data_IF_821417963933
#
_entry.id   IF_821417963933
#
_cell.length_a   1.000
_cell.length_b   1.000
_cell.length_c   1.000
_cell.angle_alpha   90.00
_cell.angle_beta   90.00
_cell.angle_gamma   90.00
#
_symmetry.space_group_name_H-M   'P 1'
#
loop_
_entity.id
_entity.type
_entity.pdbx_description
1 polymer ?
#
# COMPACT_ATOMS: atom_id res chain seq x y z
N UNK A 1 -3.60 -31.49 7.82
CA UNK A 1 -4.30 -30.90 9.15
C UNK A 1 -4.95 -30.08 8.94
N UNK A 2 -4.84 -29.32 8.34
CA UNK A 2 -4.81 -27.50 7.58
C UNK A 2 -6.09 -27.53 7.36
N UNK A 3 -6.64 -28.77 6.80
CA UNK A 3 -7.81 -28.90 5.95
C UNK A 3 -8.83 -29.45 6.72
N UNK A 4 -8.91 -29.71 8.37
CA UNK A 4 -10.09 -29.53 8.91
C UNK A 4 -10.48 -28.10 9.74
N UNK A 5 -9.71 -27.50 9.74
CA UNK A 5 -9.80 -26.38 9.85
C UNK A 5 -11.03 -25.30 9.18
N UNK A 6 -11.82 -24.44 9.63
CA UNK A 6 -12.59 -23.57 9.17
C UNK A 6 -12.04 -22.31 8.52
N UNK A 7 -12.18 -22.55 7.02
CA UNK A 7 -11.55 -21.19 6.13
C UNK A 7 -12.94 -19.39 6.65
N UNK A 8 -11.72 -18.67 6.81
CA UNK A 8 -12.41 -17.49 7.27
C UNK A 8 -13.22 -16.75 6.19
N UNK A 9 -13.19 -16.93 4.54
CA UNK A 9 -14.39 -17.10 3.29
C UNK A 9 -15.63 -17.63 3.33
N UNK A 10 -15.50 -18.83 4.37
CA UNK A 10 -16.54 -19.74 4.68
C UNK A 10 -17.55 -20.49 5.80
N UNK A 11 -16.82 -19.78 6.98
CA UNK A 11 -17.20 -20.13 8.13
C UNK A 11 -18.55 -19.29 8.45
N UNK A 12 -19.26 -20.28 9.55
CA UNK A 12 -20.26 -19.50 9.97
C UNK A 12 -20.02 -18.18 10.96
N UNK A 13 -19.84 -16.62 10.64
CA UNK A 13 -20.08 -15.89 11.30
C UNK A 13 -21.07 -15.42 12.39
N UNK A 14 -22.15 -16.18 12.72
CA UNK A 14 -22.72 -15.67 13.84
C UNK A 14 -22.25 -16.47 15.33
N UNK A 15 -21.60 -15.02 16.02
CA UNK A 15 -21.56 -15.52 17.03
C UNK A 15 -22.08 -16.39 18.34
N UNK A 16 -23.52 -16.27 18.13
CA UNK A 16 -23.99 -17.83 19.33
C UNK A 16 -23.75 -18.80 18.98
N UNK A 17 -23.07 -19.17 17.71
CA UNK A 17 -22.48 -20.70 17.49
C UNK A 17 -21.38 -20.93 18.12
N UNK A 18 -20.52 -20.05 18.17
CA UNK A 18 -19.27 -19.90 19.38
C UNK A 18 -19.76 -19.82 21.07
N UNK A 19 -20.90 -19.62 21.31
CA UNK A 19 -20.97 -19.57 22.59
C UNK A 19 -20.58 -20.87 23.67
N UNK A 20 -19.63 -20.55 24.53
CA UNK A 20 -18.77 -21.39 25.31
C UNK A 20 -17.63 -22.23 24.57
N UNK A 21 -17.40 -21.76 23.56
CA UNK A 21 -16.28 -22.41 22.51
C UNK A 21 -15.26 -22.07 22.81
N UNK A 22 -13.63 -22.63 22.93
CA UNK A 22 -12.26 -21.89 22.72
C UNK A 22 -12.02 -22.21 21.13
N UNK A 23 -11.33 -20.61 21.02
CA UNK A 23 -11.85 -20.85 19.64
C UNK A 23 -9.92 -20.35 19.94
N UNK A 24 -9.23 -21.35 17.91
CA UNK A 24 -8.18 -20.66 18.00
C UNK A 24 -8.73 -20.01 16.11
N UNK A 25 -8.12 -18.43 16.52
CA UNK A 25 -7.80 -18.13 15.04
C UNK A 25 -6.66 -17.59 14.57
N UNK A 26 -5.92 -18.93 13.34
CA UNK A 26 -4.94 -18.65 12.82
C UNK A 26 -4.55 -17.65 11.71
N UNK A 27 -3.50 -16.72 12.23
CA UNK A 27 -3.49 -15.40 11.38
C UNK A 27 -3.35 -14.11 12.14
N UNK A 28 -2.39 -13.54 11.31
CA UNK A 28 -2.31 -12.33 12.25
C UNK A 28 -2.76 -10.62 11.75
N UNK A 29 -3.47 -10.72 10.27
CA UNK A 29 -3.62 -9.68 9.43
C UNK A 29 -5.15 -8.92 10.02
N UNK A 30 -5.58 -8.14 9.34
CA UNK A 30 -6.92 -7.55 9.83
C UNK A 30 -8.11 -8.90 10.27
N UNK A 31 -8.00 -9.73 9.06
CA UNK A 31 -9.29 -10.58 9.14
C UNK A 31 -9.10 -11.63 10.32
N UNK A 32 -8.00 -11.88 10.85
CA UNK A 32 -7.66 -12.70 12.43
C UNK A 32 -8.46 -12.01 13.00
N UNK A 33 -8.10 -10.61 13.33
CA UNK A 33 -8.67 -9.79 14.47
C UNK A 33 -9.60 -9.36 14.35
N UNK A 34 -10.60 -8.84 13.50
CA UNK A 34 -12.10 -8.88 13.27
C UNK A 34 -12.73 -10.17 14.13
N UNK A 35 -12.47 -11.49 13.21
CA UNK A 35 -12.83 -12.30 13.36
C UNK A 35 -12.94 -12.49 14.91
N UNK A 36 -11.85 -12.22 16.09
CA UNK A 36 -11.50 -12.54 16.86
C UNK A 36 -12.58 -11.21 17.63
N UNK A 37 -12.40 -10.03 17.44
CA UNK A 37 -13.39 -9.06 18.11
C UNK A 37 -14.93 -9.26 17.96
N UNK A 38 -15.03 -9.93 16.87
CA UNK A 38 -16.32 -10.23 16.31
C UNK A 38 -17.25 -11.24 17.48
N UNK A 39 -16.37 -12.66 17.98
CA UNK A 39 -16.71 -13.59 18.96
C UNK A 39 -16.11 -13.24 20.19
N UNK A 40 -15.59 -12.12 20.76
CA UNK A 40 -15.58 -12.12 21.89
C UNK A 40 -16.60 -11.93 22.85
N UNK A 41 -17.34 -11.67 22.84
CA UNK A 41 -18.49 -11.16 23.86
C UNK A 41 -19.24 -12.76 24.42
N UNK A 42 -19.12 -13.72 22.93
CA UNK A 42 -19.43 -15.15 22.77
C UNK A 42 -18.52 -16.19 23.16
N UNK A 43 -17.61 -16.10 22.72
CA UNK A 43 -16.79 -17.06 23.38
C UNK A 43 -16.16 -17.09 24.83
N UNK A 44 -15.87 -18.76 24.89
CA UNK A 44 -15.02 -18.99 26.10
C UNK A 44 -13.37 -18.62 26.11
N UNK A 45 -12.70 -18.93 25.29
CA UNK A 45 -11.63 -18.15 25.16
C UNK A 45 -11.28 -18.09 23.32
N UNK A 46 -10.29 -17.06 23.37
CA UNK A 46 -9.94 -16.59 21.68
C UNK A 46 -8.85 -16.49 21.45
N UNK A 47 -8.20 -17.14 21.13
CA UNK A 47 -6.36 -17.11 21.01
C UNK A 47 -5.84 -16.98 19.24
N UNK A 48 -5.62 -15.63 19.12
CA UNK A 48 -5.19 -15.49 17.84
C UNK A 48 -3.31 -15.94 17.63
N UNK A 49 -3.11 -16.78 16.54
CA UNK A 49 -2.06 -16.82 16.43
C UNK A 49 -1.38 -16.72 15.26
N UNK A 50 -0.08 -15.99 15.26
CA UNK A 50 0.82 -15.94 13.90
C UNK A 50 2.31 -15.87 14.29
N UNK A 51 2.81 -15.68 13.17
CA UNK A 51 4.81 -15.96 13.23
C UNK A 51 5.14 -14.25 13.15
N UNK A 52 5.99 -14.21 13.69
CA UNK A 52 6.83 -12.80 13.54
C UNK A 52 6.22 -11.78 14.72
N UNK A 53 6.40 -10.20 14.75
CA UNK A 53 5.98 -9.33 15.56
C UNK A 53 4.87 -8.86 14.67
N UNK A 54 4.02 -8.55 15.61
CA UNK A 54 2.33 -7.58 15.07
C UNK A 54 2.94 -6.48 14.43
N UNK A 55 2.68 -6.04 13.15
CA UNK A 55 2.77 -4.70 12.50
C UNK A 55 1.53 -4.16 12.43
N UNK A 56 1.35 -2.49 12.99
CA UNK A 56 -0.36 -1.54 13.49
C UNK A 56 0.18 -0.94 11.88
N UNK A 57 -0.79 -0.77 11.55
CA UNK A 57 -1.48 -0.14 9.99
C UNK A 57 -0.85 1.12 9.94
N UNK A 58 -0.92 1.92 11.52
CA UNK A 58 -1.08 3.79 12.06
C UNK A 58 0.60 3.70 11.92
N UNK A 59 1.50 2.77 12.64
CA UNK A 59 2.83 2.79 12.25
C UNK A 59 3.53 2.64 11.04
N UNK A 60 2.92 1.64 9.99
CA UNK A 60 3.63 1.33 8.84
C UNK A 60 3.21 1.76 7.54
N UNK A 61 2.03 2.63 7.49
CA UNK A 61 1.32 3.32 6.73
C UNK A 61 0.85 2.15 5.76
N UNK A 62 0.77 1.03 5.94
CA UNK A 62 0.00 0.06 5.08
C UNK A 62 -1.11 -0.25 6.15
N UNK A 63 -2.27 -0.19 4.78
CA UNK A 63 -3.72 -1.14 5.44
C UNK A 63 -3.94 -2.09 5.74
N UNK A 64 -2.68 -3.15 5.10
CA UNK A 64 -2.84 -4.29 5.05
C UNK A 64 -2.46 -4.98 6.35
N UNK A 65 -1.69 -4.19 7.25
CA UNK A 65 -1.27 -4.79 8.77
C UNK A 65 -2.15 -4.19 9.75
N UNK A 66 -2.59 -4.66 10.87
CA UNK A 66 -3.49 -4.45 11.61
C UNK A 66 -3.94 -3.09 12.04
N UNK A 67 -5.04 -2.50 11.75
CA UNK A 67 -6.22 -1.34 11.59
C UNK A 67 -6.50 -0.67 13.19
N UNK A 68 -6.98 0.44 13.83
CA UNK A 68 -7.02 0.59 15.07
C UNK A 68 -8.38 0.11 14.98
N UNK A 69 -8.95 0.08 14.31
CA UNK A 69 -10.75 -0.48 13.67
C UNK A 69 -10.85 -2.03 14.84
N UNK A 70 -9.51 -2.32 14.37
CA UNK A 70 -9.77 -4.30 14.67
C UNK A 70 -8.77 -4.26 16.27
N UNK A 71 -8.47 -3.32 17.00
CA UNK A 71 -7.68 -3.47 17.91
C UNK A 71 -8.34 -3.56 19.28
N UNK A 72 -9.69 -3.56 19.53
CA UNK A 72 -10.40 -4.00 21.00
C UNK A 72 -9.85 -5.52 21.71
N UNK A 73 -9.60 -6.52 20.71
CA UNK A 73 -8.71 -8.15 20.53
C UNK A 73 -7.47 -7.59 21.64
N UNK A 74 -6.99 -6.68 21.44
CA UNK A 74 -5.30 -6.27 21.84
C UNK A 74 -5.12 -6.02 23.39
N UNK A 75 -6.64 -5.03 23.67
CA UNK A 75 -7.24 -4.79 25.05
C UNK A 75 -7.40 -5.48 26.02
N UNK A 76 -8.11 -6.65 25.06
CA UNK A 76 -8.75 -7.77 25.84
C UNK A 76 -7.59 -8.91 26.48
N UNK A 77 -6.57 -8.68 25.46
CA UNK A 77 -5.22 -9.48 25.77
C UNK A 77 -4.48 -9.11 26.59
N UNK A 78 -4.03 -7.21 26.69
CA UNK A 78 -3.26 -6.57 27.33
C UNK A 78 -3.60 -6.78 28.75
N UNK A 79 -5.17 -6.39 29.11
CA UNK A 79 -5.96 -6.83 30.55
C UNK A 79 -6.51 -7.29 31.23
N UNK A 80 -6.09 -8.61 30.34
CA UNK A 80 -6.13 -10.30 30.89
C UNK A 80 -7.63 -10.65 30.90
N UNK A 81 -8.93 -10.18 29.85
CA UNK A 81 -9.81 -10.43 30.07
C UNK A 81 -9.87 -12.34 29.01
N UNK A 82 -9.03 -13.40 29.40
CA UNK A 82 -8.34 -14.65 29.39
C UNK A 82 -7.95 -14.73 27.73
N UNK A 83 -8.37 -13.91 26.34
CA UNK A 83 -8.00 -13.73 25.67
C UNK A 83 -6.33 -13.61 25.51
N UNK A 84 -5.68 -14.33 23.72
CA UNK A 84 -4.36 -14.35 24.25
C UNK A 84 -3.88 -14.12 22.87
N UNK A 85 -2.78 -13.43 22.22
CA UNK A 85 -2.00 -13.39 20.78
C UNK A 85 -0.61 -14.03 21.29
N UNK A 86 -1.22 -15.01 20.39
CA UNK A 86 0.70 -16.38 20.22
C UNK A 86 1.20 -15.92 19.15
N UNK A 87 2.51 -15.30 19.85
CA UNK A 87 3.48 -15.27 18.73
C UNK A 87 4.55 -17.17 19.05
N UNK A 88 3.81 -17.67 17.58
CA UNK A 88 4.43 -18.99 17.41
C UNK A 88 3.53 -19.31 15.99
N UNK A 89 3.59 -20.48 15.70
CA UNK A 89 3.70 -21.67 14.88
C UNK A 89 2.87 -22.64 14.81
N UNK A 90 1.77 -22.82 14.42
CA UNK A 90 0.84 -24.02 14.25
C UNK A 90 1.75 -25.26 13.48
N UNK A 91 1.83 -26.04 14.01
CA UNK A 91 2.42 -27.50 13.58
C UNK A 91 1.75 -28.60 13.03
N UNK A 92 0.67 -28.78 13.88
CA UNK A 92 -0.16 -29.56 13.35
C UNK A 92 -1.85 -29.27 13.57
N UNK A 93 -3.10 -29.39 12.82
CA UNK A 93 -4.33 -29.42 13.58
C UNK A 93 -5.13 -31.02 13.74
N UNK A 94 -5.26 -31.40 14.73
CA UNK A 94 -5.81 -33.06 14.71
C UNK A 94 -6.78 -32.83 15.60
N UNK A 95 -7.82 -33.51 14.57
CA UNK A 95 -9.07 -33.82 15.10
C UNK A 95 -8.92 -34.81 16.25
N UNK A 96 -9.53 -35.18 17.69
CA UNK A 96 -9.94 -35.84 18.85
C UNK A 96 -11.41 -35.52 19.05
N UNK A 97 -12.00 -36.48 19.73
CA UNK A 97 -13.17 -36.67 20.63
C UNK A 97 -13.59 -35.45 21.08
N UNK A 98 -12.63 -34.66 21.77
CA UNK A 98 -12.94 -33.33 22.37
C UNK A 98 -12.73 -31.97 22.09
N UNK A 99 -12.56 -32.12 20.22
CA UNK A 99 -12.12 -31.06 19.31
C UNK A 99 -11.41 -31.37 18.71
N UNK A 100 -10.48 -29.93 18.73
CA UNK A 100 -9.19 -29.74 18.25
C UNK A 100 -7.79 -30.28 18.91
N UNK A 101 -6.34 -31.02 19.36
CA UNK A 101 -5.33 -30.89 19.33
C UNK A 101 -4.34 -30.18 18.54
N UNK A 102 -3.94 -28.81 18.95
CA UNK A 102 -3.02 -27.85 18.08
C UNK A 102 -1.60 -27.66 18.81
N UNK A 103 -0.49 -28.52 18.12
CA UNK A 103 0.93 -28.43 18.95
C UNK A 103 1.07 -26.78 18.50
N UNK A 104 1.76 -26.29 19.09
CA UNK A 104 2.10 -24.52 18.79
C UNK A 104 3.57 -24.46 19.50
N UNK A 105 4.20 -24.27 18.66
CA UNK A 105 5.90 -23.74 18.56
C UNK A 105 5.99 -22.28 18.74
N UNK A 106 6.84 -21.66 19.97
CA UNK A 106 6.45 -20.51 20.43
C UNK A 106 7.99 -19.82 19.91
N UNK A 107 7.64 -18.74 19.71
CA UNK A 107 8.92 -17.89 19.14
C UNK A 107 9.91 -17.37 19.99
N UNK A 108 9.23 -16.56 21.10
CA UNK A 108 9.58 -16.23 22.28
C UNK A 108 10.57 -17.20 23.74
N UNK A 109 10.11 -18.11 23.51
CA UNK A 109 11.20 -18.77 24.50
C UNK A 109 11.37 -19.92 23.81
N UNK A 110 12.68 -20.64 23.65
CA UNK A 110 13.27 -21.42 23.09
C UNK A 110 12.93 -22.93 23.66
N UNK A 111 12.42 -23.99 23.17
CA UNK A 111 11.99 -25.14 23.13
C UNK A 111 10.87 -25.79 23.72
N UNK A 112 9.80 -25.02 24.07
CA UNK A 112 8.27 -25.86 24.17
C UNK A 112 7.12 -25.40 23.20
N UNK A 113 7.26 -26.60 22.45
CA UNK A 113 6.10 -27.11 21.99
C UNK A 113 4.35 -27.09 23.11
N UNK A 114 3.38 -26.31 22.92
CA UNK A 114 2.30 -26.49 23.58
C UNK A 114 1.48 -27.01 22.83
N UNK A 115 0.81 -28.32 23.44
CA UNK A 115 -0.41 -28.98 22.41
C UNK A 115 -1.77 -28.41 23.24
N UNK A 116 -2.44 -27.72 22.84
CA UNK A 116 -3.26 -26.73 23.45
C UNK A 116 -4.62 -27.15 22.50
N UNK A 117 -5.72 -27.11 23.12
CA UNK A 117 -7.08 -27.65 23.25
C UNK A 117 -8.08 -26.59 22.67
N UNK A 118 -8.85 -26.88 21.88
CA UNK A 118 -9.76 -25.58 20.97
C UNK A 118 -10.85 -26.63 20.77
N UNK A 119 -12.58 -25.92 20.25
CA UNK A 119 -13.47 -26.63 19.85
C UNK A 119 -13.63 -26.25 18.19
N UNK A 120 -13.09 -25.02 17.96
CA UNK A 120 -13.10 -24.72 16.85
C UNK A 120 -11.85 -23.96 16.15
N UNK A 121 -11.30 -23.54 15.11
CA UNK A 121 -10.25 -23.53 14.33
C UNK A 121 -10.53 -22.97 12.74
N UNK A 122 -10.08 -21.33 13.07
CA UNK A 122 -10.73 -20.91 12.35
C UNK A 122 -8.87 -20.54 11.15
N UNK A 123 -8.94 -20.01 10.00
CA UNK A 123 -8.02 -19.98 9.33
C UNK A 123 -8.07 -18.80 8.50
N UNK A 124 -7.50 -17.82 9.04
CA UNK A 124 -7.54 -16.17 8.56
C UNK A 124 -6.33 -15.90 7.91
N UNK A 125 -5.55 -16.90 6.92
CA UNK A 125 -4.33 -16.34 6.92
C UNK A 125 -3.91 -15.12 5.59
N UNK A 126 -4.87 -14.69 5.17
CA UNK A 126 -4.67 -13.87 3.82
C UNK A 126 -5.12 -14.88 2.78
N UNK A 127 -5.21 -14.46 1.09
CA UNK A 127 -5.94 -15.02 0.12
C UNK A 127 -5.05 -14.37 -0.68
N UNK A 128 -4.67 -15.78 -1.84
CA UNK A 128 -3.84 -15.52 -3.19
C UNK A 128 -4.53 -15.27 -4.19
N UNK A 129 -4.21 -15.43 -5.18
CA UNK A 129 -4.67 -15.49 -6.76
C UNK A 129 -4.95 -17.09 -7.11
N UNK A 130 -6.20 -17.28 -7.61
CA UNK A 130 -6.41 -18.14 -7.95
C UNK A 130 -6.44 -18.62 -9.65
N UNK A 131 -5.25 -19.36 -9.94
CA UNK A 131 -5.03 -19.35 -11.18
C UNK A 131 -5.82 -20.35 -12.26
N UNK A 132 -6.67 -21.11 -11.70
CA UNK A 132 -6.94 -22.23 -11.92
C UNK A 132 -8.10 -21.56 -13.38
N UNK A 133 -8.27 -20.79 -13.46
CA UNK A 133 -9.05 -19.97 -14.39
C UNK A 133 -8.16 -19.97 -16.00
N UNK A 134 -6.68 -20.32 -15.68
CA UNK A 134 -5.87 -19.81 -16.86
C UNK A 134 -6.18 -20.72 -17.48
N UNK A 135 -5.57 -21.57 -18.88
CA UNK A 135 -4.46 -22.48 -19.63
C UNK A 135 -3.47 -22.34 -19.17
N UNK A 136 -3.09 -23.79 -19.16
CA UNK A 136 -1.45 -23.71 -19.00
C UNK A 136 -0.48 -23.21 -19.77
N UNK A 137 -1.20 -22.16 -20.96
CA UNK A 137 -0.03 -21.72 -22.17
C UNK A 137 -0.53 -20.04 -21.90
N UNK A 138 -1.16 -19.71 -20.54
CA UNK A 138 -1.06 -18.36 -20.21
C UNK A 138 -0.97 -18.46 -18.71
N UNK A 139 -0.28 -19.03 -17.86
CA UNK A 139 -0.17 -18.71 -16.54
C UNK A 139 0.64 -17.65 -16.33
N UNK A 140 0.10 -17.04 -15.51
CA UNK A 140 1.02 -15.15 -15.38
C UNK A 140 1.75 -15.93 -14.14
N UNK A 141 3.21 -15.58 -14.28
CA UNK A 141 4.31 -15.81 -13.43
C UNK A 141 3.96 -15.12 -12.12
N UNK A 142 4.00 -15.91 -10.49
CA UNK A 142 3.49 -15.23 -9.05
C UNK A 142 4.74 -14.58 -8.39
N UNK A 143 4.42 -14.03 -7.96
CA UNK A 143 4.91 -12.80 -6.73
C UNK A 143 4.54 -13.22 -5.64
N UNK A 144 5.35 -12.92 -4.73
CA UNK A 144 5.17 -12.66 -3.17
C UNK A 144 4.49 -14.03 -3.16
N UNK A 145 5.24 -15.10 -2.38
CA UNK A 145 4.62 -16.72 -2.53
C UNK A 145 3.65 -16.93 -3.33
N UNK A 146 3.65 -16.93 -4.26
CA UNK A 146 2.35 -17.48 -4.90
C UNK A 146 1.15 -16.46 -5.12
N UNK A 147 1.42 -14.71 -4.43
CA UNK A 147 -0.46 -14.38 -4.00
C UNK A 147 -0.44 -13.32 -5.14
N UNK A 148 0.39 -13.20 -5.80
CA UNK A 148 0.13 -12.02 -6.71
C UNK A 148 0.56 -12.30 -8.46
N UNK A 149 -0.16 -11.77 -9.34
CA UNK A 149 0.12 -11.57 -10.57
C UNK A 149 1.77 -10.97 -10.83
N UNK A 150 2.96 -11.18 -11.38
CA UNK A 150 3.83 -10.22 -11.65
C UNK A 150 3.61 -9.33 -13.01
N UNK A 151 3.77 -7.99 -12.29
CA UNK A 151 3.26 -7.24 -13.54
C UNK A 151 4.06 -5.94 -14.04
N UNK A 152 3.74 -5.75 -14.88
CA UNK A 152 4.61 -4.52 -15.15
C UNK A 152 3.83 -3.05 -14.90
N UNK A 153 4.20 -1.73 -14.45
CA UNK A 153 3.62 -0.42 -14.10
C UNK A 153 2.48 -0.48 -14.54
N UNK A 154 1.95 -0.77 -15.81
CA UNK A 154 0.74 -0.09 -16.29
C UNK A 154 -0.33 -1.51 -15.92
N UNK A 155 0.40 -3.05 -15.33
CA UNK A 155 -0.73 -3.70 -15.03
C UNK A 155 -1.13 -5.14 -15.99
N UNK A 156 0.20 -4.93 -17.27
CA UNK A 156 0.52 -6.06 -17.85
C UNK A 156 0.92 -7.01 -16.95
N UNK A 157 0.78 -8.78 -17.65
CA UNK A 157 1.85 -9.32 -16.96
C UNK A 157 2.90 -9.44 -17.82
N UNK A 158 3.97 -9.88 -17.02
CA UNK A 158 5.32 -9.48 -17.34
C UNK A 158 6.04 -10.80 -18.49
N UNK A 159 5.01 -12.01 -17.82
CA UNK A 159 5.06 -13.16 -19.51
C UNK A 159 4.07 -13.56 -20.28
N UNK A 160 2.76 -13.08 -20.07
CA UNK A 160 1.74 -13.37 -20.81
C UNK A 160 1.50 -11.92 -21.35
N UNK A 161 2.00 -11.47 -22.68
CA UNK A 161 1.61 -10.52 -23.75
C UNK A 161 0.23 -10.48 -23.97
N UNK A 162 -0.65 -8.80 -23.52
CA UNK A 162 -1.90 -8.72 -23.58
C UNK A 162 -2.81 -9.80 -22.26
N UNK A 163 -2.12 -10.09 -21.46
CA UNK A 163 -2.94 -10.38 -20.28
C UNK A 163 -2.73 -9.34 -19.56
N UNK A 164 -4.13 -8.27 -18.97
CA UNK A 164 -4.05 -7.26 -17.90
C UNK A 164 -4.54 -8.02 -16.79
N UNK A 165 -4.35 -7.54 -15.58
CA UNK A 165 -4.86 -7.34 -14.22
C UNK A 165 -5.62 -5.72 -13.86
N UNK A 166 -6.47 -6.22 -13.57
CA UNK A 166 -7.12 -4.87 -12.37
C UNK A 166 -7.43 -5.18 -11.25
N UNK A 167 -7.57 -4.56 -10.04
CA UNK A 167 -7.97 -4.68 -9.13
C UNK A 167 -6.70 -4.10 -7.68
N UNK A 168 -7.51 -5.47 -6.80
CA UNK A 168 -6.61 -5.56 -5.48
C UNK A 168 -5.31 -6.59 -6.19
N UNK A 169 -4.96 -7.08 -7.32
CA UNK A 169 -3.81 -7.85 -8.15
C UNK A 169 -2.84 -7.16 -8.00
N UNK A 170 -3.36 -5.64 -8.76
CA UNK A 170 -2.36 -4.63 -9.17
C UNK A 170 -1.66 -4.29 -7.88
N UNK A 171 -1.91 -4.41 -6.80
CA UNK A 171 -0.82 -4.44 -5.37
C UNK A 171 0.92 -4.77 -5.75
N UNK A 172 0.76 -6.18 -6.10
CA UNK A 172 2.14 -6.76 -6.28
C UNK A 172 3.20 -6.31 -6.76
N UNK A 173 2.79 -5.07 -7.45
CA UNK A 173 4.15 -4.83 -7.98
C UNK A 173 4.64 -3.75 -6.78
N UNK A 174 3.77 -3.68 -6.49
CA UNK A 174 4.49 -2.16 -5.00
C UNK A 174 3.47 -2.73 -3.49
N UNK A 175 3.38 -4.04 -3.55
CA UNK A 175 3.42 -4.38 -2.12
C UNK A 175 4.02 -4.20 -1.31
N UNK A 176 3.29 -3.89 0.04
CA UNK A 176 2.90 -3.05 1.05
C UNK A 176 3.56 -1.76 1.15
N UNK A 177 3.76 -1.06 -0.36
CA UNK A 177 4.25 0.59 -0.50
C UNK A 177 3.31 1.62 -0.82
N UNK A 178 2.02 1.18 -1.07
CA UNK A 178 1.08 2.33 -1.03
C UNK A 178 -0.11 1.84 -0.64
N UNK A 179 -1.21 2.27 -1.04
CA UNK A 179 -2.97 1.56 -0.59
C UNK A 179 -3.38 1.29 -1.86
N UNK A 180 -2.15 0.46 -2.69
CA UNK A 180 -2.72 -0.32 -3.95
C UNK A 180 -3.57 -1.23 -3.61
N UNK A 181 -3.76 -2.21 -2.61
CA UNK A 181 -3.92 -3.59 -1.93
C UNK A 181 -5.71 -3.28 -2.07
N UNK A 182 -6.35 -1.68 -1.94
CA UNK A 182 -7.88 -1.20 -1.20
C UNK A 182 -8.37 -0.58 -2.25
N UNK A 183 -9.75 -0.78 -2.71
CA UNK A 183 -10.26 -0.10 -3.62
C UNK A 183 -9.69 1.61 -3.47
N UNK A 184 -9.69 2.40 -2.88
CA UNK A 184 -9.12 3.79 -2.21
C UNK A 184 -8.12 4.16 -2.84
N UNK A 185 -7.27 3.39 -3.64
CA UNK A 185 -5.43 3.04 -3.93
C UNK A 185 -5.71 2.48 -5.48
N UNK A 186 -6.65 1.48 -5.69
CA UNK A 186 -6.25 0.80 -7.27
C UNK A 186 -7.19 1.49 -8.05
N UNK A 187 -8.18 1.86 -7.66
CA UNK A 187 -9.30 2.61 -8.91
C UNK A 187 -8.46 3.51 -9.15
N UNK A 188 -7.13 4.31 -8.99
CA UNK A 188 -6.20 5.08 -9.79
C UNK A 188 -5.23 4.60 -10.59
N UNK A 189 -4.88 3.03 -9.82
CA UNK A 189 -3.88 2.34 -10.98
C UNK A 189 -5.08 1.91 -12.39
N UNK A 190 -6.26 1.43 -11.78
CA UNK A 190 -7.28 1.20 -12.78
C UNK A 190 -7.14 2.10 -14.02
N UNK A 191 -7.17 3.34 -13.69
CA UNK A 191 -7.66 4.48 -14.65
C UNK A 191 -6.36 4.83 -15.10
N UNK A 192 -5.39 4.75 -14.55
CA UNK A 192 -3.86 4.43 -15.07
C UNK A 192 -3.96 3.36 -16.11
N UNK A 193 -4.16 2.05 -15.94
CA UNK A 193 -4.43 0.88 -16.66
C UNK A 193 -5.16 1.41 -18.12
N UNK A 194 -6.54 1.92 -17.45
CA UNK A 194 -7.22 2.44 -18.87
C UNK A 194 -6.78 3.25 -20.08
N UNK A 195 -6.03 4.40 -19.15
CA UNK A 195 -5.19 5.45 -20.45
C UNK A 195 -4.26 4.91 -21.12
N UNK A 196 -3.33 3.85 -20.56
CA UNK A 196 -2.54 2.96 -21.15
C UNK A 196 -3.09 1.89 -22.26
N UNK A 197 -3.99 1.58 -22.00
CA UNK A 197 -4.74 0.58 -23.14
C UNK A 197 -5.38 1.28 -24.41
N UNK A 198 -5.75 2.41 -24.11
CA UNK A 198 -6.10 3.54 -25.19
C UNK A 198 -5.26 4.15 -25.84
N UNK A 199 -4.13 4.28 -25.22
CA UNK A 199 -2.86 4.39 -26.00
C UNK A 199 -2.54 3.56 -27.10
N UNK A 200 -2.47 2.63 -26.24
CA UNK A 200 -1.67 0.91 -26.72
C UNK A 200 -2.55 0.70 -27.73
N UNK A 201 -4.11 0.88 -27.84
CA UNK A 201 -4.56 -0.42 -29.00
C UNK A 201 -5.64 0.85 -29.64
N UNK A 202 -5.56 1.96 -29.14
CA UNK A 202 -6.92 2.57 -30.03
C UNK A 202 -6.08 4.26 -30.52
N UNK A 203 -4.46 4.61 -30.18
CA UNK A 203 -3.74 5.52 -30.61
C UNK A 203 -4.57 6.96 -29.55
N UNK A 204 -4.84 6.27 -28.86
CA UNK A 204 -5.48 7.66 -27.93
C UNK A 204 -4.33 8.30 -26.96
N UNK A 205 -3.62 9.12 -26.86
CA UNK A 205 -2.62 9.78 -26.24
C UNK A 205 -2.79 9.86 -24.89
N UNK A 206 -2.10 9.48 -24.08
CA UNK A 206 -1.96 10.19 -22.19
C UNK A 206 -2.82 11.56 -22.40
N UNK A 207 -3.71 11.71 -22.06
CA UNK A 207 -4.03 13.20 -21.63
C UNK A 207 -3.39 14.39 -21.11
N UNK A 208 -2.66 15.34 -21.80
CA UNK A 208 -1.91 16.37 -21.55
C UNK A 208 -2.65 17.79 -21.37
N UNK A 209 -2.67 18.60 -20.52
CA UNK A 209 -2.68 19.92 -20.34
C UNK A 209 -1.60 20.88 -20.73
N UNK A 210 -1.98 21.63 -21.64
CA UNK A 210 -1.25 22.79 -21.92
C UNK A 210 -0.97 23.47 -21.04
N UNK A 211 0.33 24.39 -20.19
CA UNK A 211 0.07 25.60 -19.41
C UNK A 211 0.96 26.56 -20.07
N UNK A 212 1.05 26.58 -20.80
CA UNK A 212 2.27 27.86 -22.11
C UNK A 212 3.59 27.73 -21.55
N UNK A 213 4.41 28.77 -21.34
CA UNK A 213 5.80 29.02 -21.24
C UNK A 213 6.26 29.53 -20.01
N UNK A 214 5.33 29.53 -18.79
CA UNK A 214 6.05 30.31 -17.66
C UNK A 214 5.74 29.27 -16.60
N UNK A 215 7.01 29.71 -15.72
CA UNK A 215 7.19 29.37 -14.54
C UNK A 215 6.42 29.07 -13.44
N UNK A 216 5.40 30.09 -13.38
CA UNK A 216 4.60 30.44 -12.92
C UNK A 216 3.15 29.43 -12.82
N UNK A 217 2.77 28.93 -14.06
CA UNK A 217 1.41 28.28 -14.60
C UNK A 217 2.28 26.57 -14.02
N UNK A 218 3.64 26.28 -14.50
CA UNK A 218 3.97 25.39 -14.03
C UNK A 218 3.79 25.39 -12.06
N UNK A 219 3.98 25.96 -11.34
CA UNK A 219 3.96 26.14 -9.91
C UNK A 219 2.44 26.19 -9.31
N UNK A 220 1.59 26.82 -10.26
CA UNK A 220 0.34 26.89 -9.93
C UNK A 220 -0.28 25.33 -10.54
N UNK A 221 -0.02 24.80 -11.43
CA UNK A 221 -0.54 23.12 -11.75
C UNK A 221 0.34 22.13 -10.55
N UNK A 222 1.14 22.41 -10.06
CA UNK A 222 2.21 21.46 -8.93
C UNK A 222 1.03 21.81 -7.88
N UNK A 223 0.93 22.91 -7.11
CA UNK A 223 0.58 23.50 -6.21
C UNK A 223 -1.34 23.10 -6.13
N UNK A 224 -1.42 22.79 -7.00
CA UNK A 224 -3.18 23.01 -7.39
C UNK A 224 -3.19 21.79 -7.46
N UNK A 225 -2.39 20.41 -7.67
CA UNK A 225 -2.42 19.14 -7.73
C UNK A 225 -2.30 18.01 -6.89
N UNK A 226 -1.29 18.84 -5.84
CA UNK A 226 -0.82 18.00 -4.52
C UNK A 226 -1.59 18.47 -3.64
N UNK A 227 -2.44 19.25 -3.39
CA UNK A 227 -3.34 20.15 -2.41
C UNK A 227 -4.76 19.00 -2.90
N UNK A 228 -5.13 18.89 -4.26
CA UNK A 228 -6.65 18.13 -4.44
C UNK A 228 -6.36 16.74 -4.70
N UNK A 229 -5.89 16.19 -5.22
CA UNK A 229 -5.74 14.91 -6.03
C UNK A 229 -5.33 13.85 -4.94
N UNK A 230 -6.73 13.21 -5.03
CA UNK A 230 -6.93 12.02 -4.18
C UNK A 230 -6.03 11.01 -4.82
N UNK A 231 -5.72 10.85 -6.02
CA UNK A 231 -5.09 10.15 -6.61
C UNK A 231 -3.01 9.73 -6.15
N UNK A 232 -2.61 11.08 -6.03
CA UNK A 232 -1.27 11.19 -5.66
C UNK A 232 -1.43 10.60 -3.80
N UNK A 233 -2.16 11.32 -3.20
CA UNK A 233 -2.67 11.03 -1.94
C UNK A 233 -2.72 9.59 -1.65
N UNK A 234 -3.70 8.88 -2.37
CA UNK A 234 -3.87 7.43 -2.15
C UNK A 234 -2.29 6.31 -2.96
N UNK A 235 -2.22 6.69 -3.51
CA UNK A 235 -0.93 6.06 -4.19
C UNK A 235 1.05 6.52 -4.76
N UNK A 236 0.94 7.56 -3.28
CA UNK A 236 1.93 7.99 -2.80
C UNK A 236 3.60 7.37 -3.32
N UNK A 237 4.32 7.85 -3.76
CA UNK A 237 5.47 7.11 -4.79
C UNK A 237 4.66 5.86 -6.13
N UNK A 238 3.70 6.05 -6.18
CA UNK A 238 3.67 4.76 -6.97
C UNK A 238 2.83 5.46 -8.23
N UNK A 239 2.13 6.52 -8.43
CA UNK A 239 1.44 7.65 -9.29
C UNK A 239 2.29 8.74 -8.94
N UNK A 240 2.61 9.32 -10.62
CA UNK A 240 3.19 11.00 -10.24
C UNK A 240 2.36 11.52 -11.31
N UNK A 241 2.20 13.05 -11.02
CA UNK A 241 1.92 13.53 -12.29
C UNK A 241 3.45 14.23 -13.13
N UNK A 242 3.41 14.53 -14.10
CA UNK A 242 4.64 15.04 -14.78
C UNK A 242 4.63 16.33 -15.14
N UNK A 243 5.54 17.24 -15.27
CA UNK A 243 5.35 18.17 -16.10
C UNK A 243 6.91 18.34 -17.29
N UNK A 244 6.23 17.98 -18.06
CA UNK A 244 7.16 18.29 -19.34
C UNK A 244 7.16 19.40 -20.22
N UNK A 245 8.60 19.47 -20.60
CA UNK A 245 9.36 21.01 -21.15
C UNK A 245 9.35 20.40 -22.74
N UNK A 246 8.62 20.81 -23.31
CA UNK A 246 9.09 20.63 -24.90
C UNK A 246 10.60 21.28 -25.50
N UNK A 247 10.73 21.24 -26.49
CA UNK A 247 11.84 21.56 -27.33
C UNK A 247 12.04 22.92 -27.25
N UNK A 248 10.55 23.37 -27.98
CA UNK A 248 10.28 25.56 -27.59
C UNK A 248 10.40 25.97 -26.20
N UNK A 249 9.88 25.42 -25.50
CA UNK A 249 9.49 25.53 -24.02
C UNK A 249 8.77 25.26 -23.73
N UNK A 250 7.63 24.73 -24.30
CA UNK A 250 6.39 24.60 -24.03
C UNK A 250 5.96 23.90 -23.07
N UNK A 251 5.48 24.20 -21.78
CA UNK A 251 4.93 23.05 -20.38
C UNK A 251 3.80 22.38 -20.38
N UNK A 252 3.80 20.92 -20.32
CA UNK A 252 2.53 20.64 -20.78
C UNK A 252 2.73 19.43 -19.17
N UNK A 253 1.18 19.20 -18.88
CA UNK A 253 1.21 18.17 -17.47
C UNK A 253 0.50 17.41 -17.70
N UNK A 254 0.61 16.20 -17.44
CA UNK A 254 0.23 14.80 -17.55
C UNK A 254 0.18 14.33 -16.06
N UNK A 255 -1.46 13.72 -15.72
CA UNK A 255 -1.10 13.40 -14.52
C UNK A 255 -1.65 11.73 -14.05
N UNK A 256 -1.20 11.43 -13.37
CA UNK A 256 -1.13 10.18 -12.58
C UNK A 256 -0.56 8.76 -13.40
N UNK A 257 0.18 9.25 -14.02
CA UNK A 257 1.39 8.40 -14.46
C UNK A 257 1.95 7.34 -13.44
N UNK A 258 1.95 6.13 -13.75
CA UNK A 258 2.88 5.42 -12.75
C UNK A 258 4.16 5.38 -13.14
N UNK A 259 5.07 5.88 -11.55
CA UNK A 259 6.40 6.45 -11.63
C UNK A 259 7.08 5.89 -12.52
N UNK A 260 7.18 3.84 -12.00
CA UNK A 260 8.00 3.52 -12.76
C UNK A 260 7.78 2.96 -14.64
N UNK A 261 6.52 3.47 -14.51
CA UNK A 261 6.08 3.38 -16.81
C UNK A 261 7.19 4.29 -16.89
N UNK A 262 7.06 5.90 -16.56
CA UNK A 262 7.58 7.05 -16.26
C UNK A 262 8.74 6.84 -17.61
N UNK A 263 9.95 6.73 -17.41
CA UNK A 263 11.40 6.65 -18.33
C UNK A 263 11.19 5.92 -19.64
N UNK A 264 10.39 4.90 -19.46
CA UNK A 264 9.89 4.52 -20.72
C UNK A 264 8.85 5.52 -21.82
N UNK A 265 8.26 5.60 -21.10
CA UNK A 265 6.87 6.28 -22.00
C UNK A 265 7.25 7.53 -22.50
N UNK A 266 7.81 8.20 -21.31
CA UNK A 266 8.91 9.67 -22.39
C UNK A 266 9.84 9.25 -22.82
N UNK A 267 10.91 8.49 -23.18
CA UNK A 267 11.54 7.85 -24.20
C UNK A 267 10.64 7.94 -25.61
N UNK A 268 9.45 7.14 -25.16
CA UNK A 268 8.94 6.76 -26.39
C UNK A 268 7.97 7.72 -27.08
N UNK A 269 8.01 8.97 -26.48
CA UNK A 269 7.44 10.02 -27.29
C UNK A 269 5.77 10.11 -26.29
N UNK A 270 5.51 8.84 -25.53
CA UNK A 270 4.19 8.90 -25.17
C UNK A 270 3.14 10.29 -24.94
N UNK A 271 4.06 11.14 -24.43
CA UNK A 271 3.27 12.68 -24.39
C UNK A 271 3.87 13.68 -24.41
N UNK A 272 4.21 13.28 -25.74
CA UNK A 272 4.75 13.92 -27.05
C UNK A 272 6.10 14.17 -26.86
N UNK A 273 7.70 15.15 -27.96
CA UNK A 273 9.03 15.40 -27.65
C UNK A 273 8.55 16.35 -26.48
N UNK A 274 9.57 15.65 -25.32
CA UNK A 274 10.31 16.36 -24.45
C UNK A 274 11.70 16.44 -23.79
N UNK A 275 12.32 17.47 -23.61
CA UNK A 275 13.59 17.47 -23.61
C UNK A 275 14.05 17.02 -22.08
N UNK A 276 13.21 17.50 -21.52
CA UNK A 276 12.91 17.32 -19.57
C UNK A 276 11.57 17.32 -19.13
N UNK A 277 11.72 17.08 -17.89
CA UNK A 277 10.21 16.47 -17.93
C UNK A 277 10.65 16.41 -15.71
N UNK A 278 9.86 17.01 -14.82
CA UNK A 278 9.84 16.52 -13.59
C UNK A 278 8.73 15.38 -13.36
N UNK A 279 8.74 14.63 -12.49
CA UNK A 279 7.73 13.53 -11.46
C UNK A 279 7.39 14.31 -10.46
N UNK A 280 6.45 14.63 -10.02
CA UNK A 280 5.48 15.04 -9.20
C UNK A 280 4.89 14.24 -8.30
N UNK A 281 5.27 13.55 -6.83
CA UNK A 281 5.10 12.41 -6.12
C UNK A 281 4.08 13.37 -4.79
N UNK A 282 3.68 12.72 -4.14
CA UNK A 282 3.61 12.77 -2.13
C UNK A 282 4.05 11.29 -2.28
N UNK A 283 5.34 11.60 -0.59
CA UNK A 283 5.84 10.46 0.02
C UNK A 283 6.07 11.30 1.37
N UNK A 284 5.81 9.68 1.52
CA UNK A 284 6.34 9.57 3.09
C UNK A 284 7.91 9.63 3.21
N UNK A 285 8.28 10.57 4.28
CA UNK A 285 10.64 10.32 4.54
C UNK A 285 11.25 9.06 4.64
N UNK A 286 12.02 9.11 4.43
CA UNK A 286 12.79 7.66 5.02
C UNK A 286 12.62 7.29 6.69
N UNK A 287 12.66 5.74 6.55
CA UNK A 287 12.28 5.63 8.42
C UNK A 287 11.21 5.88 8.77
N UNK A 288 10.23 6.56 7.83
CA UNK A 288 9.40 7.08 8.61
C UNK A 288 8.20 5.99 9.41
N UNK A 289 8.41 4.69 9.09
CA UNK A 289 7.52 3.65 9.54
C UNK A 289 8.55 2.97 10.71
N UNK A 290 9.61 3.58 11.61
CA UNK A 290 10.55 3.15 12.31
C UNK A 290 10.19 3.92 13.50
N UNK A 291 9.71 5.19 13.20
CA UNK A 291 9.32 5.71 15.03
C UNK A 291 8.11 5.53 15.20
N UNK A 292 7.34 5.43 16.27
CA UNK A 292 5.77 5.84 17.09
C UNK A 292 5.59 7.05 16.68
N UNK A 293 4.47 7.23 16.24
CA UNK A 293 3.79 8.69 15.35
C UNK A 293 3.20 9.08 16.89
N UNK A 294 3.24 8.36 18.14
CA UNK A 294 2.43 8.84 19.09
C UNK A 294 3.79 9.60 20.51
N UNK A 295 5.04 8.66 20.05
CA UNK A 295 6.16 9.40 20.72
C UNK A 295 6.68 10.65 20.36
N UNK A 296 6.49 11.60 21.53
CA UNK A 296 6.85 13.27 21.89
C UNK A 296 7.58 13.64 21.67
N UNK A 297 8.94 12.72 22.04
CA UNK A 297 10.27 12.64 22.05
C UNK A 297 10.77 11.85 20.55
N UNK A 298 10.50 11.60 19.59
CA UNK A 298 10.23 11.75 18.30
C UNK A 298 10.59 12.93 17.40
N UNK A 299 11.13 13.91 17.79
CA UNK A 299 11.10 15.40 17.03
C UNK A 299 11.00 15.50 15.64
N UNK A 300 10.44 16.49 15.12
CA UNK A 300 9.63 16.48 13.46
C UNK A 300 10.41 17.75 13.00
N UNK A 301 10.49 17.99 11.74
CA UNK A 301 11.15 19.48 11.54
C UNK A 301 10.18 20.06 11.27
N UNK A 302 10.79 21.64 11.07
CA UNK A 302 9.74 22.90 11.50
C UNK A 302 9.38 23.08 10.11
N UNK A 303 8.00 23.28 10.58
CA UNK A 303 7.07 23.61 9.06
C UNK A 303 7.27 24.64 8.20
N UNK A 304 8.08 25.59 9.03
CA UNK A 304 8.63 26.88 8.33
C UNK A 304 9.81 26.75 7.73
N UNK A 305 10.38 25.49 7.49
CA UNK A 305 11.35 25.38 6.84
C UNK A 305 11.40 25.03 5.68
N UNK A 306 12.08 25.41 4.72
CA UNK A 306 12.18 26.02 3.62
C UNK A 306 13.38 25.54 2.28
N UNK A 307 14.17 24.59 3.10
CA UNK A 307 15.41 24.34 2.15
C UNK A 307 15.22 22.57 1.66
N UNK A 308 13.67 22.10 2.22
CA UNK A 308 13.24 21.35 1.14
C UNK A 308 13.27 19.80 1.54
N UNK A 309 13.47 19.63 2.87
CA UNK A 309 13.94 18.04 3.36
C UNK A 309 13.47 17.23 3.27
N UNK A 310 13.70 16.06 3.54
CA UNK A 310 13.17 15.03 3.66
C UNK A 310 12.57 14.76 4.76
N UNK A 311 10.83 15.19 4.78
CA UNK A 311 9.84 15.10 5.80
C UNK A 311 9.91 14.09 6.07
N UNK A 312 8.83 13.56 7.34
CA UNK A 312 8.43 11.84 8.08
C UNK A 312 7.59 11.91 7.50
N UNK A 313 6.08 12.94 7.62
CA UNK A 313 5.18 13.03 7.26
C UNK A 313 5.25 12.63 5.58
N UNK A 314 3.76 12.45 5.14
CA UNK A 314 3.56 12.79 3.54
C UNK A 314 3.68 14.28 2.88
N UNK A 315 4.17 14.35 1.79
CA UNK A 315 4.86 15.94 1.55
C UNK A 315 5.10 15.59 0.15
N UNK A 316 4.88 16.79 -0.53
CA UNK A 316 5.16 16.39 -2.41
C UNK A 316 6.80 16.44 -2.51
N UNK A 317 7.22 15.99 -3.39
CA UNK A 317 8.52 15.58 -4.04
C UNK A 317 8.32 15.87 -5.76
N UNK A 318 9.01 16.70 -5.66
CA UNK A 318 9.46 17.33 -7.30
C UNK A 318 10.63 16.36 -7.74
N UNK A 319 10.62 15.15 -8.51
CA UNK A 319 12.28 15.26 -9.04
C UNK A 319 12.29 15.44 -10.57
N UNK A 320 13.59 16.31 -10.79
CA UNK A 320 13.68 16.62 -12.36
C UNK A 320 14.44 15.36 -13.34
N UNK A 321 14.17 15.62 -14.26
CA UNK A 321 15.15 14.51 -15.24
C UNK A 321 15.12 15.65 -16.39
N UNK A 322 16.16 15.23 -16.76
CA UNK A 322 16.67 16.14 -18.30
C UNK A 322 17.20 14.59 -19.25
N UNK A 323 17.22 14.18 -20.46
CA UNK A 323 17.32 13.55 -21.60
C UNK A 323 17.81 12.33 -20.34
N UNK A 324 16.38 11.69 -20.15
CA UNK A 324 16.23 10.51 -19.11
C UNK A 324 17.06 10.71 -17.82
N UNK A 325 18.01 11.42 -17.31
CA UNK A 325 18.96 11.61 -16.46
C UNK A 325 18.33 12.02 -15.13
N UNK A 326 18.08 11.85 -13.94
CA UNK A 326 17.85 12.41 -12.78
C UNK A 326 18.81 13.40 -12.85
N UNK A 327 18.57 14.75 -12.31
CA UNK A 327 18.95 15.74 -12.40
C UNK A 327 19.13 16.40 -10.57
N UNK A 328 17.89 17.04 -10.28
CA UNK A 328 17.78 17.39 -9.18
C UNK A 328 16.46 16.80 -8.42
N UNK A 329 15.83 17.12 -6.98
CA UNK A 329 14.68 17.15 -6.57
C UNK A 329 14.83 18.15 -5.42
N UNK A 330 13.41 18.64 -5.78
CA UNK A 330 13.03 19.51 -3.95
C UNK A 330 11.86 18.94 -3.54
N UNK A 331 11.70 19.08 -2.19
CA UNK A 331 10.55 18.79 -0.96
C UNK A 331 9.96 19.79 -0.94
N UNK A 332 8.50 20.07 -0.83
CA UNK A 332 7.99 21.03 -0.13
C UNK A 332 7.91 20.33 1.52
N UNK A 333 7.86 21.50 2.06
CA UNK A 333 7.77 21.01 3.70
C UNK A 333 7.00 20.71 4.03
N UNK A 334 6.45 19.38 5.00
CA UNK A 334 5.43 19.36 5.59
C UNK A 334 4.84 20.02 6.12
N UNK A 335 3.71 19.97 5.98
CA UNK A 335 2.47 20.92 6.33
C UNK A 335 1.22 20.55 7.28
N UNK A 336 1.02 20.89 8.39
CA UNK A 336 -0.07 20.27 9.71
C UNK A 336 -1.30 19.36 9.04
N UNK A 337 -1.97 20.62 8.16
CA UNK A 337 -3.69 20.59 7.42
C UNK A 337 -3.35 20.17 6.01
N UNK A 338 -1.95 19.99 5.72
CA UNK A 338 -1.73 19.62 4.08
C UNK A 338 -2.21 20.52 3.34
N UNK A 339 -1.68 21.77 3.61
CA UNK A 339 -1.93 22.87 2.42
C UNK A 339 -0.63 23.32 2.26
N UNK A 340 -0.15 23.35 0.71
CA UNK A 340 0.93 23.45 0.11
C UNK A 340 1.35 24.36 -0.39
N UNK A 341 0.25 25.93 0.23
CA UNK A 341 0.11 27.13 -0.61
C UNK A 341 0.70 28.07 -0.27
N UNK A 342 0.79 28.31 0.80
CA UNK A 342 1.69 29.65 1.26
C UNK A 342 3.45 30.20 0.49
N UNK A 343 3.14 30.95 -0.23
CA UNK A 343 3.80 31.71 -0.80
C UNK A 343 5.29 31.77 -0.58
N UNK A 344 5.64 32.18 0.73
CA UNK A 344 6.95 31.71 0.88
C UNK A 344 7.42 30.98 1.41
N UNK A 345 6.42 29.46 1.83
CA UNK A 345 7.55 28.30 2.35
C UNK A 345 7.41 27.42 0.96
N UNK A 346 5.84 27.36 0.50
CA UNK A 346 5.99 26.18 -0.55
C UNK A 346 6.25 26.65 -2.04
N UNK A 347 5.31 28.10 -2.52
CA UNK A 347 5.28 28.22 -3.74
C UNK A 347 6.89 29.00 -4.61
N UNK A 348 7.41 29.89 -3.72
CA UNK A 348 8.42 30.98 -3.56
C UNK A 348 10.06 29.90 -4.14
N UNK A 349 9.77 28.46 -3.59
CA UNK A 349 10.76 27.37 -3.39
C UNK A 349 10.48 26.64 -4.52
N UNK A 350 9.38 26.21 -4.72
CA UNK A 350 9.58 25.49 -6.12
C UNK A 350 9.34 26.22 -7.18
N UNK A 351 9.01 27.70 -6.82
CA UNK A 351 9.41 28.60 -8.30
C UNK A 351 10.71 28.46 -8.71
N UNK A 352 11.64 29.00 -7.40
CA UNK A 352 12.97 28.75 -7.22
C UNK A 352 13.55 27.64 -8.30
N UNK A 353 13.28 26.48 -7.67
CA UNK A 353 13.66 25.01 -8.10
C UNK A 353 13.37 24.89 -9.55
N UNK A 354 12.18 25.40 -10.03
CA UNK A 354 11.36 25.21 -11.23
C UNK A 354 12.29 26.32 -12.61
N UNK A 355 12.81 27.29 -12.09
CA UNK A 355 13.59 28.65 -12.83
C UNK A 355 14.73 28.05 -13.28
N UNK A 356 15.36 27.19 -11.94
CA UNK A 356 16.85 26.86 -11.86
C UNK A 356 16.87 25.77 -13.15
N UNK A 357 16.09 25.25 -13.52
CA UNK A 357 16.46 23.75 -14.22
C UNK A 357 15.41 23.58 -14.85
#
# INVERSE_FOLDING_TARGET
GIELAERYDTFDPDPQSFTDQRVLVIGRGNSAFETADSLMETAAVIHVIGSGSLRLAWRSHYVGHLRAVNNNFLDSYQLKSQNAVLDGRVLAVREEEDGFRVPVAFERVEEVVKDLRYDRVIVATGFRMDVSVFDDTCVPDLIVDGRFPALTPVGESVNVPGLYFAGTLMQGADFKKATTGFIHGFRYSVRALHRALRQRHHGEPWPTRDLGDTVEAAVDAVVSRVNRSSALWQQFGVLGDLLLVGPDGALRYAEEVPVRHVPGAVRAGDFGAADAHAVITLEYGADHDRVDPFDVTAGRTNQQDVRGLDGRYLHPVVRWYRAGAFVAEHHLTENLENEWDSEEIHRAPLRAFLAAH
#
